data_IF_838734576357
#
_entry.id   IF_838734576357
#
_cell.length_a   1.000
_cell.length_b   1.000
_cell.length_c   1.000
_cell.angle_alpha   90.00
_cell.angle_beta   90.00
_cell.angle_gamma   90.00
#
_symmetry.space_group_name_H-M   'P 1'
#
loop_
_entity.id
_entity.type
_entity.pdbx_description
1 polymer ?
#
# COMPACT_ATOMS: atom_id res chain seq x y z
N UNK A 1 8.92 -17.59 -18.41
CA UNK A 1 8.15 -16.26 -17.91
C UNK A 1 8.85 -15.31 -17.43
N UNK A 2 8.78 -13.97 -18.40
CA UNK A 2 9.43 -12.88 -18.58
C UNK A 2 8.62 -11.76 -16.96
N UNK A 3 9.49 -10.87 -16.97
CA UNK A 3 9.28 -10.13 -15.87
C UNK A 3 7.68 -9.17 -16.65
N UNK A 4 7.55 -9.21 -17.37
CA UNK A 4 6.30 -8.39 -18.01
C UNK A 4 5.30 -9.48 -17.95
N UNK A 5 5.54 -11.00 -18.02
CA UNK A 5 3.99 -11.94 -18.47
C UNK A 5 3.44 -12.23 -16.86
N UNK A 6 5.08 -11.92 -15.68
CA UNK A 6 4.28 -12.33 -13.96
C UNK A 6 4.06 -10.80 -13.40
N UNK A 7 4.28 -9.70 -14.36
CA UNK A 7 3.27 -8.32 -14.04
C UNK A 7 2.05 -8.58 -14.28
N UNK A 8 1.55 -9.12 -15.59
CA UNK A 8 0.81 -9.45 -15.79
C UNK A 8 -0.31 -9.90 -14.87
N UNK A 9 0.36 -11.20 -14.09
CA UNK A 9 -1.15 -12.01 -13.44
C UNK A 9 -0.62 -11.22 -11.78
N UNK A 10 -0.33 -10.26 -11.76
CA UNK A 10 -0.51 -9.14 -10.70
C UNK A 10 -1.94 -8.56 -10.56
N UNK A 11 -3.23 -9.15 -10.71
CA UNK A 11 -4.28 -8.71 -11.14
C UNK A 11 -5.28 -8.33 -10.11
N UNK A 12 -5.32 -8.53 -9.01
CA UNK A 12 -5.32 -8.30 -7.49
C UNK A 12 -6.73 -9.28 -7.18
N UNK A 13 -6.68 -10.36 -7.92
CA UNK A 13 -7.64 -11.67 -7.54
C UNK A 13 -6.99 -12.44 -6.74
N UNK A 14 -6.19 -12.60 -6.21
CA UNK A 14 -5.70 -13.22 -5.06
C UNK A 14 -5.08 -15.08 -5.08
N UNK A 15 -5.24 -15.08 -6.51
CA UNK A 15 -4.65 -16.49 -7.06
C UNK A 15 -2.93 -16.59 -6.62
N UNK A 16 -3.08 -18.01 -6.40
CA UNK A 16 -1.49 -18.57 -6.35
C UNK A 16 -0.39 -17.82 -7.21
N UNK A 17 -1.05 -17.78 -8.42
CA UNK A 17 -0.71 -17.72 -9.14
C UNK A 17 -0.09 -15.90 -9.65
N UNK A 18 -1.02 -15.63 -8.79
CA UNK A 18 -0.32 -14.04 -8.62
C UNK A 18 1.01 -13.80 -7.78
N UNK A 19 0.35 -14.80 -6.51
CA UNK A 19 1.59 -14.47 -5.21
C UNK A 19 2.74 -14.96 -5.79
N UNK A 20 2.93 -15.77 -6.50
CA UNK A 20 3.94 -16.92 -7.03
C UNK A 20 5.11 -16.17 -8.11
N UNK A 21 3.65 -15.68 -8.79
CA UNK A 21 4.52 -13.89 -9.60
C UNK A 21 5.11 -12.99 -8.85
N UNK A 22 4.40 -12.53 -7.26
CA UNK A 22 5.04 -11.17 -7.03
C UNK A 22 5.77 -12.01 -6.23
N UNK A 23 6.16 -12.71 -5.88
CA UNK A 23 7.60 -13.60 -4.86
C UNK A 23 8.89 -13.56 -5.93
N UNK A 24 8.08 -14.30 -7.06
CA UNK A 24 9.19 -14.47 -8.00
C UNK A 24 9.62 -12.79 -8.54
N UNK A 25 9.27 -11.90 -8.84
CA UNK A 25 9.56 -10.83 -8.93
C UNK A 25 10.34 -9.71 -7.81
N UNK A 26 9.93 -10.14 -6.40
CA UNK A 26 10.90 -9.73 -4.97
C UNK A 26 11.89 -9.88 -4.94
N UNK A 27 12.41 -10.79 -5.86
CA UNK A 27 14.04 -11.14 -5.83
C UNK A 27 14.64 -9.88 -6.71
N UNK A 28 14.19 -8.92 -7.01
CA UNK A 28 14.58 -7.75 -7.95
C UNK A 28 14.94 -6.34 -6.46
N UNK A 29 14.42 -7.06 -5.29
CA UNK A 29 14.36 -5.91 -4.64
C UNK A 29 13.55 -4.37 -4.55
N UNK A 30 14.42 -3.51 -4.84
CA UNK A 30 14.17 -2.06 -5.02
C UNK A 30 13.27 -1.42 -5.99
N UNK A 31 13.47 -2.96 -7.02
CA UNK A 31 13.39 -2.14 -8.42
C UNK A 31 11.74 -2.56 -8.66
N UNK A 32 11.25 -3.92 -7.78
CA UNK A 32 10.35 -4.25 -8.06
C UNK A 32 8.89 -3.23 -7.69
N UNK A 33 8.83 -2.45 -6.58
CA UNK A 33 8.64 -1.12 -6.54
C UNK A 33 8.75 -0.13 -7.64
N UNK A 34 9.21 0.25 -8.21
CA UNK A 34 9.17 1.30 -9.60
C UNK A 34 8.50 0.50 -10.42
N UNK A 35 8.54 -0.80 -10.86
CA UNK A 35 7.71 -1.57 -11.85
C UNK A 35 6.34 -1.63 -11.64
N UNK A 36 5.91 -1.54 -9.98
CA UNK A 36 4.84 -1.58 -9.46
C UNK A 36 4.38 -0.35 -9.69
N UNK A 37 4.52 0.94 -9.43
CA UNK A 37 4.19 2.11 -9.77
C UNK A 37 4.07 2.39 -11.26
N UNK A 38 4.84 1.97 -11.97
CA UNK A 38 4.39 2.03 -13.16
C UNK A 38 3.32 1.19 -14.11
N UNK A 39 3.01 -0.25 -13.30
CA UNK A 39 2.30 -0.93 -13.38
C UNK A 39 1.06 -0.31 -13.03
N UNK A 40 0.64 0.78 -11.46
CA UNK A 40 -0.49 1.32 -11.34
C UNK A 40 -0.99 2.37 -12.59
N UNK A 41 0.32 3.42 -12.40
CA UNK A 41 -0.15 4.49 -13.60
C UNK A 41 -0.98 3.99 -14.79
N UNK A 42 -0.50 2.31 -15.38
CA UNK A 42 -1.24 2.04 -16.33
C UNK A 42 -2.39 1.09 -16.20
N UNK A 43 -2.55 0.90 -15.07
CA UNK A 43 -3.74 0.08 -15.00
C UNK A 43 -5.19 0.58 -15.08
N UNK A 44 -5.63 -0.20 -15.96
CA UNK A 44 -7.58 0.21 -16.07
C UNK A 44 -8.27 -0.20 -14.73
N UNK A 45 -8.08 -1.49 -14.50
CA UNK A 45 -8.96 -2.04 -13.49
C UNK A 45 -8.44 -2.08 -12.09
N UNK A 46 -9.29 -1.72 -11.54
CA UNK A 46 -8.86 -1.24 -10.12
C UNK A 46 -8.10 -2.51 -9.32
N UNK A 47 -8.64 -3.62 -9.52
CA UNK A 47 -7.98 -5.31 -9.35
C UNK A 47 -6.16 -4.97 -9.01
N UNK A 48 -5.88 -4.64 -10.48
CA UNK A 48 -4.39 -4.46 -10.77
C UNK A 48 -3.73 -3.56 -10.25
N UNK A 49 -5.15 -2.40 -9.74
CA UNK A 49 -4.32 -1.37 -8.92
C UNK A 49 -4.39 -1.74 -7.55
N UNK A 50 -4.83 -2.42 -7.67
CA UNK A 50 -4.97 -2.92 -5.49
C UNK A 50 -4.21 -3.61 -5.35
N UNK A 51 -3.63 -4.75 -6.38
CA UNK A 51 -2.84 -5.62 -6.48
C UNK A 51 -1.16 -5.10 -6.26
N UNK A 52 -1.21 -3.74 -7.29
CA UNK A 52 0.38 -2.88 -6.83
C UNK A 52 0.36 -2.33 -5.93
N UNK A 53 -0.38 -1.61 -5.41
CA UNK A 53 -0.50 -1.08 -3.15
C UNK A 53 -0.09 -2.17 -2.30
N UNK A 54 -0.85 -3.30 -2.44
CA UNK A 54 -0.61 -4.68 -1.71
C UNK A 54 0.89 -5.09 -1.92
N UNK A 55 1.37 -5.56 -3.07
CA UNK A 55 2.29 -6.29 -3.44
C UNK A 55 3.96 -5.33 -2.34
N UNK A 56 3.78 -4.14 -2.69
CA UNK A 56 4.15 -3.18 -2.54
C UNK A 56 4.57 -2.17 -1.19
N UNK A 57 3.36 -2.90 -0.34
CA UNK A 57 3.24 -2.70 0.95
C UNK A 57 4.68 -2.96 2.03
N UNK A 58 5.33 -4.46 1.49
CA UNK A 58 6.56 -4.60 2.35
C UNK A 58 7.56 -3.95 1.99
N UNK A 59 7.64 -2.60 1.16
CA UNK A 59 8.83 -1.67 0.82
C UNK A 59 8.60 -0.26 1.54
N UNK A 60 6.98 -0.47 2.15
CA UNK A 60 6.98 1.04 2.60
C UNK A 60 7.68 1.95 3.85
N UNK A 61 9.09 1.02 4.20
CA UNK A 61 10.00 1.71 5.01
C UNK A 61 10.91 2.40 4.18
N UNK A 62 11.42 1.16 2.97
CA UNK A 62 12.86 1.24 2.22
C UNK A 62 12.72 1.75 1.11
N UNK A 63 11.69 2.32 0.57
CA UNK A 63 11.10 2.30 -1.28
C UNK A 63 10.48 4.18 -1.14
N UNK A 64 11.49 4.77 -1.92
CA UNK A 64 10.73 6.29 -2.24
C UNK A 64 9.23 5.71 -3.48
N UNK A 65 10.02 5.05 -4.47
CA UNK A 65 8.66 4.23 -5.17
C UNK A 65 7.33 3.89 -4.88
N UNK A 66 7.33 2.99 -3.42
CA UNK A 66 6.50 2.69 -2.64
C UNK A 66 5.72 3.45 -1.85
N UNK A 67 6.47 4.95 -1.61
CA UNK A 67 5.91 5.94 -1.20
C UNK A 67 4.91 6.77 -1.74
N UNK A 68 5.86 6.78 -2.95
CA UNK A 68 4.60 7.90 -4.00
C UNK A 68 3.60 6.83 -4.90
N UNK A 69 3.62 5.95 -4.80
CA UNK A 69 2.77 4.59 -5.82
C UNK A 69 1.59 4.89 -4.00
N UNK A 70 1.55 5.00 -2.95
CA UNK A 70 0.92 4.97 -1.97
C UNK A 70 0.21 6.36 -2.04
N UNK A 71 1.06 7.51 -2.57
CA UNK A 71 0.41 8.62 -1.99
C UNK A 71 -0.15 8.75 -3.31
N UNK A 72 -0.02 8.28 -4.55
CA UNK A 72 -1.04 8.54 -5.89
C UNK A 72 -2.47 7.95 -5.64
N UNK A 73 -1.95 6.89 -4.39
CA UNK A 73 -3.36 5.66 -4.38
C UNK A 73 -4.34 6.45 -3.38
N UNK A 74 -3.76 6.88 -2.96
CA UNK A 74 -4.87 8.06 -1.80
C UNK A 74 -6.16 8.87 -3.01
N UNK A 75 -5.57 9.18 -3.95
CA UNK A 75 -6.73 9.48 -4.61
C UNK A 75 -7.47 8.44 -5.84
N UNK A 76 -7.24 7.27 -6.01
CA UNK A 76 -7.63 6.17 -6.20
C UNK A 76 -9.27 6.36 -6.19
N UNK A 77 -10.49 5.69 -7.45
CA UNK A 77 -11.50 5.89 -7.61
C UNK A 77 -12.20 4.53 -6.72
N UNK A 78 -11.56 3.58 -6.00
CA UNK A 78 -11.39 2.33 -5.80
C UNK A 78 -11.28 2.74 -4.35
N UNK A 79 -11.90 2.40 -3.61
CA UNK A 79 -12.27 2.50 -1.85
C UNK A 79 -11.17 1.53 -1.45
N UNK A 80 -10.92 0.20 -1.84
CA UNK A 80 -9.96 -0.93 -1.45
C UNK A 80 -8.85 -0.27 -1.86
N UNK A 81 -8.41 0.51 -2.67
CA UNK A 81 -7.50 1.12 -3.21
C UNK A 81 -6.76 1.77 -2.30
N UNK A 82 -7.62 3.10 -1.89
CA UNK A 82 -7.20 4.66 -0.90
C UNK A 82 -7.37 3.37 0.95
N UNK A 83 -8.02 2.42 1.02
CA UNK A 83 -7.69 1.65 2.30
C UNK A 83 -6.59 1.26 2.32
N UNK A 84 -5.83 0.42 0.90
CA UNK A 84 -4.44 -0.02 0.73
C UNK A 84 -3.41 0.92 1.34
N UNK A 85 -3.89 2.38 0.47
CA UNK A 85 -2.87 3.09 0.50
C UNK A 85 -2.64 3.62 1.84
N UNK A 86 -3.90 3.87 2.49
CA UNK A 86 -3.77 4.34 4.20
C UNK A 86 -3.08 3.37 4.91
N UNK A 87 -3.15 2.48 4.83
CA UNK A 87 -2.84 1.35 5.34
C UNK A 87 -1.29 1.04 5.55
N UNK A 88 -0.79 1.43 4.14
CA UNK A 88 0.47 1.63 3.39
C UNK A 88 1.62 2.82 4.07
N UNK A 89 0.77 4.05 4.40
CA UNK A 89 1.55 4.94 4.62
C UNK A 89 1.40 5.34 6.39
N UNK A 90 0.22 4.43 6.50
CA UNK A 90 0.21 4.10 8.13
C UNK A 90 1.54 3.27 8.59
N UNK A 91 1.84 2.30 7.80
CA UNK A 91 3.02 1.52 8.11
C UNK A 91 4.67 2.47 7.64
N UNK A 92 4.58 2.95 6.53
CA UNK A 92 5.68 3.76 6.12
C UNK A 92 6.09 5.05 7.17
N UNK A 93 5.19 5.62 7.78
CA UNK A 93 5.58 6.45 9.63
C UNK A 93 6.07 7.77 9.09
N UNK A 94 5.54 8.20 7.60
CA UNK A 94 6.42 9.96 7.20
C UNK A 94 5.38 10.57 7.45
N UNK A 95 5.61 12.14 8.22
CA UNK A 95 5.21 12.67 8.52
C UNK A 95 4.81 13.48 7.21
N UNK A 96 5.50 13.68 6.34
CA UNK A 96 5.11 14.40 4.61
C UNK A 96 3.69 13.68 4.46
N UNK A 97 2.95 12.67 4.83
CA UNK A 97 1.97 11.71 4.38
C UNK A 97 0.52 12.49 5.16
N UNK A 98 0.77 13.35 5.61
CA UNK A 98 -0.48 14.02 6.88
C UNK A 98 -1.12 14.54 6.11
N UNK A 99 -0.34 15.84 5.19
CA UNK A 99 -1.05 16.20 3.97
C UNK A 99 -2.11 15.59 2.89
N UNK A 100 -1.63 15.09 2.39
CA UNK A 100 -2.31 14.36 1.09
C UNK A 100 -3.42 13.10 2.20
N UNK A 101 -3.03 12.38 3.78
CA UNK A 101 -4.25 11.98 3.75
C UNK A 101 -5.01 13.02 4.14
N UNK A 102 -5.06 13.78 4.90
CA UNK A 102 -5.96 15.08 4.96
C UNK A 102 -6.84 15.19 4.13
N UNK A 103 -6.74 15.66 2.85
CA UNK A 103 -7.79 15.34 2.03
C UNK A 103 -8.75 14.36 1.42
N UNK A 104 -8.52 13.15 2.58
CA UNK A 104 -9.51 12.15 2.51
C UNK A 104 -10.30 12.57 3.34
N UNK A 105 -10.41 12.71 4.47
CA UNK A 105 -11.09 13.63 5.89
C UNK A 105 -12.64 13.66 5.30
N UNK A 106 -12.74 14.54 4.06
CA UNK A 106 -14.30 15.00 3.86
C UNK A 106 -14.55 13.84 3.21
N UNK A 107 -13.81 13.07 2.43
CA UNK A 107 -13.99 11.71 1.54
C UNK A 107 -15.03 10.37 2.63
N UNK A 108 -16.46 10.57 2.68
CA UNK A 108 -17.14 9.96 3.31
C UNK A 108 -16.72 8.23 3.60
N UNK A 109 -16.05 7.95 2.41
CA UNK A 109 -16.33 6.53 2.20
C UNK A 109 -14.69 5.99 2.84
N UNK A 110 -13.77 7.05 3.16
CA UNK A 110 -11.83 7.06 3.24
C UNK A 110 -11.98 7.67 4.34
N UNK A 111 -12.76 8.07 5.19
CA UNK A 111 -12.80 9.33 6.51
C UNK A 111 -11.72 8.42 7.46
N UNK A 112 -12.86 7.17 8.26
CA UNK A 112 -12.03 6.69 8.94
C UNK A 112 -10.38 6.11 8.46
N UNK A 113 -10.68 5.69 7.36
CA UNK A 113 -9.28 4.85 7.25
C UNK A 113 -7.69 5.86 7.53
N UNK A 114 -8.12 7.35 6.52
CA UNK A 114 -7.34 8.58 6.84
C UNK A 114 -6.80 9.26 8.34
N UNK A 115 -7.99 8.88 8.97
CA UNK A 115 -8.31 9.42 10.75
C UNK A 115 -7.40 8.00 11.11
N UNK A 116 -7.38 6.82 10.47
CA UNK A 116 -6.32 5.67 11.63
C UNK A 116 -4.68 5.81 11.28
N UNK A 117 -4.92 6.25 9.74
CA UNK A 117 -3.52 6.78 9.51
C UNK A 117 -2.97 7.66 9.82
N UNK A 118 -3.28 8.72 10.17
CA UNK A 118 -2.84 10.22 10.77
C UNK A 118 -2.64 9.62 12.09
N UNK A 119 -3.46 9.10 12.52
CA UNK A 119 -3.04 8.98 14.03
C UNK A 119 -2.08 7.69 14.37
N UNK A 120 -1.93 6.65 13.51
CA UNK A 120 -0.69 6.40 13.49
C UNK A 120 0.53 6.88 13.18
N UNK A 121 0.63 7.53 12.05
CA UNK A 121 1.81 8.66 11.98
C UNK A 121 1.99 9.23 13.08
N UNK A 122 1.29 10.02 13.88
CA UNK A 122 1.38 10.97 15.04
C UNK A 122 1.68 10.25 16.12
N UNK A 123 1.76 9.16 16.17
CA UNK A 123 1.81 8.31 17.85
C UNK A 123 2.87 7.47 17.26
N UNK A 124 3.49 7.28 15.98
CA UNK A 124 4.52 6.64 15.10
C UNK A 124 4.44 4.81 15.88
N UNK A 125 3.03 4.59 15.46
CA UNK A 125 2.78 3.28 15.60
C UNK A 125 1.92 2.98 14.87
N UNK A 126 2.19 2.16 13.88
CA UNK A 126 1.60 1.57 12.56
C UNK A 126 0.06 0.79 13.17
N UNK A 127 0.36 0.30 14.73
CA UNK A 127 -0.98 -0.36 15.10
C UNK A 127 -1.96 -0.22 15.05
N UNK A 128 -2.22 1.30 15.50
CA UNK A 128 -2.85 1.92 15.68
C UNK A 128 -4.31 2.11 14.40
N UNK A 129 -3.62 1.97 13.50
CA UNK A 129 -4.34 1.93 12.22
C UNK A 129 -5.62 0.86 11.89
N UNK A 130 -4.99 -0.43 13.09
CA UNK A 130 -5.75 -1.09 12.81
C UNK A 130 -6.61 -1.28 14.50
N UNK A 131 -5.65 -1.04 15.33
CA UNK A 131 -6.19 -0.81 16.90
C UNK A 131 -6.27 0.63 16.92
N UNK A 132 -7.54 0.86 16.46
CA UNK A 132 -7.98 2.59 16.52
C UNK A 132 -8.53 2.71 18.11
N UNK A 133 -8.61 2.29 18.92
CA UNK A 133 -8.87 2.34 20.40
C UNK A 133 -8.10 2.23 21.24
N UNK A 134 -6.98 2.12 20.37
CA UNK A 134 -5.45 2.13 21.48
C UNK A 134 -5.78 1.20 22.33
N UNK A 135 -6.20 0.04 22.35
CA UNK A 135 -6.22 -0.91 23.55
C UNK A 135 -4.68 -1.60 23.53
N UNK A 136 -3.71 -1.83 22.62
CA UNK A 136 -2.46 -2.96 22.77
C UNK A 136 -3.14 -3.79 22.36
N UNK A 137 -4.32 -4.65 21.88
CA UNK A 137 -4.83 -5.79 21.71
C UNK A 137 -4.63 -6.66 19.94
N UNK A 138 -4.75 -5.30 19.57
CA UNK A 138 -4.60 -5.70 17.80
C UNK A 138 -3.44 -5.01 17.38
N UNK A 139 -2.90 -5.89 16.53
CA UNK A 139 -1.84 -6.00 16.40
C UNK A 139 -1.21 -6.09 14.52
N UNK A 140 -0.77 -5.26 13.93
CA UNK A 140 -1.04 -5.58 12.35
C UNK A 140 0.47 -5.88 11.90
N UNK A 141 0.60 -7.60 11.45
CA UNK A 141 1.39 -8.48 10.83
C UNK A 141 2.14 -7.53 9.45
N UNK A 142 3.24 -6.94 9.70
CA UNK A 142 3.44 -6.18 8.90
C UNK A 142 4.59 -6.70 7.93
N UNK A 143 4.47 -7.50 6.77
CA UNK A 143 6.34 -7.87 6.31
C UNK A 143 7.08 -7.05 6.02
N UNK A 144 8.15 -7.10 6.31
CA UNK A 144 9.33 -5.64 5.65
C UNK A 144 10.32 -6.45 5.04
N UNK A 145 10.80 -5.05 3.77
CA UNK A 145 11.59 -5.83 3.37
C UNK A 145 12.84 -5.63 3.91
N UNK A 146 13.73 -6.69 3.96
CA UNK A 146 15.60 -6.56 5.07
C UNK A 146 16.18 -6.84 3.82
N UNK A 147 17.25 -5.47 3.18
CA UNK A 147 18.07 -5.49 2.42
C UNK A 147 19.11 -6.44 2.86
#
# INVERSE_FOLDING_TARGET
MDIKEKLALLDGRGSDAEYDAAKALSVLGLEFPKLLLAKYRNSKKWGERLSCVYHVSKYALASEDAYELAIEALADKSKKVRYQACLLLAVAQRSTALEPLATLLSERESSEDAKAAIDAIKHRDHNYFADRDHSGMVKLNVQQYHS
#
